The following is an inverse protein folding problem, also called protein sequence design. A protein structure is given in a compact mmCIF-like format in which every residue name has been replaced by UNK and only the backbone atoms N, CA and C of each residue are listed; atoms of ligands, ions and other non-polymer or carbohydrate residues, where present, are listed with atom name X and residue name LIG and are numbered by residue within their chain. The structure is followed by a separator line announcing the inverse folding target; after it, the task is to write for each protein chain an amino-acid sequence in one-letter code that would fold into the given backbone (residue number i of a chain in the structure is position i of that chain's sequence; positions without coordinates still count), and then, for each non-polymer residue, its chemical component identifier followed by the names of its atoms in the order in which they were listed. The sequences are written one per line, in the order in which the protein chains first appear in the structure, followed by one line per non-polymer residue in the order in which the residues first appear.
data_IF_767599433371
#
_entry.id   IF_767599433371
#
_cell.length_a   1.000
_cell.length_b   1.000
_cell.length_c   1.000
_cell.angle_alpha   90.00
_cell.angle_beta   90.00
_cell.angle_gamma   90.00
#
_symmetry.space_group_name_H-M   'P 1'
#
loop_
_entity.id
_entity.type
_entity.pdbx_description
1 polymer ?
#
# COMPACT_ATOMS: atom_id res chain seq x y z
N UNK A 1 -7.97 -8.90 -15.05
CA UNK A 1 -9.53 -8.44 -15.20
C UNK A 1 -9.91 -7.38 -15.97
N UNK A 2 -10.69 -7.17 -16.31
CA UNK A 2 -11.24 -5.78 -17.02
C UNK A 2 -12.18 -5.28 -16.76
N UNK A 3 -12.59 -3.86 -16.48
CA UNK A 3 -13.51 -2.74 -16.13
C UNK A 3 -14.34 -2.48 -17.62
N UNK A 4 -15.64 -2.77 -17.64
CA UNK A 4 -16.73 -2.71 -18.91
C UNK A 4 -17.74 -1.68 -18.71
N UNK A 5 -17.87 -0.79 -19.53
CA UNK A 5 -18.89 0.06 -19.23
C UNK A 5 -20.13 -0.64 -19.96
N UNK A 6 -21.47 -0.79 -19.40
CA UNK A 6 -22.42 -2.12 -19.74
C UNK A 6 -23.50 -0.68 -20.01
N UNK A 7 -23.91 0.22 -19.19
CA UNK A 7 -24.61 1.12 -19.30
C UNK A 7 -24.44 2.49 -19.30
N UNK A 8 -25.81 3.33 -19.22
CA UNK A 8 -25.51 4.40 -18.85
C UNK A 8 -25.45 5.04 -17.31
N UNK A 9 -24.02 5.49 -17.00
CA UNK A 9 -23.60 5.59 -15.69
C UNK A 9 -22.94 4.11 -14.14
N UNK A 10 -23.44 3.10 -15.32
CA UNK A 10 -23.16 1.51 -15.07
C UNK A 10 -21.99 0.91 -15.60
N UNK A 11 -21.17 0.31 -15.01
CA UNK A 11 -19.57 -0.49 -15.57
C UNK A 11 -19.88 -1.54 -14.26
N UNK A 12 -18.50 -2.27 -15.04
CA UNK A 12 -18.82 -3.61 -14.27
C UNK A 12 -17.37 -4.55 -14.92
N UNK A 13 -17.01 -5.47 -13.77
CA UNK A 13 -15.78 -6.42 -14.07
C UNK A 13 -15.48 -7.72 -13.67
N UNK A 14 -15.09 -8.61 -14.18
CA UNK A 14 -15.33 -10.17 -13.81
C UNK A 14 -14.31 -10.02 -12.59
N UNK A 15 -14.10 -10.88 -11.47
CA UNK A 15 -13.12 -11.14 -10.47
C UNK A 15 -13.00 -13.03 -10.88
N UNK A 16 -12.22 -13.52 -11.79
CA UNK A 16 -11.86 -15.00 -11.60
C UNK A 16 -11.70 -15.48 -9.88
N UNK A 17 -10.35 -15.03 -9.12
CA UNK A 17 -10.58 -15.31 -7.84
C UNK A 17 -11.57 -15.64 -7.06
N UNK A 18 -12.61 -14.12 -6.83
CA UNK A 18 -13.89 -14.65 -6.04
C UNK A 18 -14.64 -14.87 -6.67
N UNK A 19 -14.57 -15.82 -8.18
CA UNK A 19 -15.79 -16.13 -8.52
C UNK A 19 -16.96 -14.84 -8.66
N UNK A 20 -16.70 -13.92 -9.04
CA UNK A 20 -18.07 -12.80 -8.73
C UNK A 20 -17.77 -11.93 -9.67
N UNK A 21 -18.64 -11.39 -10.24
CA UNK A 21 -18.68 -10.25 -11.22
C UNK A 21 -19.33 -8.84 -10.72
N UNK A 22 -18.29 -8.27 -10.11
CA UNK A 22 -18.91 -6.22 -9.14
C UNK A 22 -19.58 -5.73 -10.84
N UNK A 23 -20.56 -4.95 -10.20
CA UNK A 23 -21.08 -3.80 -10.90
C UNK A 23 -20.91 -2.48 -9.84
N UNK A 24 -20.88 -1.54 -10.60
CA UNK A 24 -20.77 -0.05 -9.95
C UNK A 24 -21.64 0.78 -10.45
N UNK A 25 -22.75 1.44 -10.00
CA UNK A 25 -23.48 2.33 -10.92
C UNK A 25 -22.77 3.68 -9.98
N UNK A 26 -22.96 4.79 -10.71
CA UNK A 26 -22.55 6.03 -10.46
C UNK A 26 -23.47 7.43 -10.69
N UNK A 27 -23.41 8.73 -10.15
CA UNK A 27 -24.14 9.62 -9.69
C UNK A 27 -24.07 10.45 -11.29
N UNK A 28 -22.86 10.62 -11.97
CA UNK A 28 -22.59 10.96 -12.79
C UNK A 28 -21.67 10.01 -13.76
N UNK A 29 -21.80 10.58 -15.16
CA UNK A 29 -21.41 9.73 -16.64
C UNK A 29 -19.62 10.02 -16.41
N UNK A 30 -19.26 11.31 -15.50
CA UNK A 30 -18.03 11.71 -15.69
C UNK A 30 -17.10 11.02 -14.58
N UNK A 31 -17.89 10.73 -13.84
CA UNK A 31 -17.48 9.64 -12.54
C UNK A 31 -17.10 8.13 -12.73
N UNK A 32 -18.44 7.50 -13.78
CA UNK A 32 -18.15 6.26 -14.56
C UNK A 32 -16.46 6.38 -15.37
N UNK A 33 -16.33 7.51 -16.03
CA UNK A 33 -15.19 7.42 -17.03
C UNK A 33 -13.99 7.87 -16.21
N UNK A 34 -13.78 8.30 -14.74
CA UNK A 34 -12.78 8.66 -14.09
C UNK A 34 -11.99 7.06 -13.74
N UNK A 35 -13.49 6.21 -13.10
CA UNK A 35 -13.17 5.37 -12.22
C UNK A 35 -12.77 4.23 -13.55
N UNK A 36 -13.03 4.22 -14.92
CA UNK A 36 -12.43 3.42 -15.74
C UNK A 36 -11.20 3.38 -16.37
N UNK A 37 -10.68 4.79 -16.28
CA UNK A 37 -9.22 5.40 -16.46
C UNK A 37 -8.26 5.05 -14.93
N UNK A 38 -8.78 5.01 -13.90
CA UNK A 38 -8.08 4.38 -12.49
C UNK A 38 -7.97 3.49 -12.70
N UNK A 39 -9.28 2.34 -12.77
CA UNK A 39 -9.14 0.89 -13.01
C UNK A 39 -7.93 0.52 -14.19
N UNK A 40 -7.70 1.17 -15.44
CA UNK A 40 -6.74 0.83 -15.99
C UNK A 40 -5.21 0.84 -15.55
N UNK A 41 -5.34 1.69 -14.79
CA UNK A 41 -3.88 2.51 -14.19
C UNK A 41 -3.94 1.71 -12.82
N UNK A 42 -4.26 1.27 -12.32
CA UNK A 42 -4.16 0.38 -11.49
C UNK A 42 -3.92 -0.92 -11.93
N UNK A 43 -4.61 -1.39 -12.97
CA UNK A 43 -4.00 -3.04 -13.87
C UNK A 43 -2.73 -2.64 -14.05
N UNK A 44 -2.46 -1.61 -15.12
CA UNK A 44 -0.79 -1.87 -15.56
C UNK A 44 0.17 -1.45 -13.99
N UNK A 45 -0.13 -0.32 -13.30
CA UNK A 45 0.42 -0.65 -11.50
C UNK A 45 1.06 -2.27 -11.12
N UNK A 46 -0.15 -2.94 -11.02
CA UNK A 46 -0.37 -4.21 -11.03
C UNK A 46 0.52 -5.34 -11.63
N UNK A 47 0.33 -5.38 -12.53
CA UNK A 47 1.26 -5.51 -14.16
C UNK A 47 2.68 -5.29 -13.25
N UNK A 48 2.82 -4.34 -13.37
CA UNK A 48 4.15 -3.48 -13.41
C UNK A 48 5.02 -4.12 -11.65
N UNK A 49 4.14 -4.32 -10.94
CA UNK A 49 4.81 -4.90 -9.41
C UNK A 49 4.80 -6.10 -9.23
N UNK A 50 4.02 -7.28 -10.30
CA UNK A 50 4.42 -8.16 -10.21
C UNK A 50 5.49 -8.95 -11.22
N UNK A 51 6.05 -7.91 -12.27
CA UNK A 51 7.13 -8.16 -13.13
C UNK A 51 8.48 -7.87 -12.07
N UNK A 52 8.00 -6.66 -11.45
CA UNK A 52 9.57 -6.12 -10.39
C UNK A 52 9.61 -7.43 -9.77
N UNK A 53 8.43 -8.02 -9.02
CA UNK A 53 8.81 -9.06 -7.85
C UNK A 53 9.03 -10.09 -8.65
N UNK A 54 9.16 -10.56 -9.65
CA UNK A 54 9.51 -11.71 -10.74
C UNK A 54 10.93 -11.51 -10.58
N UNK A 55 11.52 -10.29 -11.32
CA UNK A 55 12.72 -10.11 -12.00
C UNK A 55 13.93 -10.36 -10.68
N UNK A 56 13.19 -9.62 -9.63
CA UNK A 56 13.92 -9.46 -7.90
C UNK A 56 14.19 -11.22 -8.03
N UNK A 57 13.42 -11.99 -8.16
CA UNK A 57 13.65 -13.69 -8.00
C UNK A 57 14.45 -14.44 -8.79
N UNK A 58 15.07 -13.52 -10.11
CA UNK A 58 15.56 -14.04 -10.91
C UNK A 58 16.96 -13.72 -10.75
N UNK A 59 17.42 -12.97 -9.96
CA UNK A 59 18.76 -12.11 -9.75
C UNK A 59 19.33 -12.57 -8.28
N UNK A 60 18.61 -13.73 -8.10
CA UNK A 60 19.70 -14.33 -6.26
C UNK A 60 19.53 -15.41 -6.60
N UNK A 61 19.69 -15.89 -8.01
CA UNK A 61 20.16 -17.77 -8.18
C UNK A 61 21.91 -17.50 -8.31
N UNK A 62 22.27 -17.23 -7.25
CA UNK A 62 24.05 -17.96 -7.27
C UNK A 62 24.64 -18.91 -6.23
N UNK A 63 24.30 -20.14 -6.42
CA UNK A 63 24.48 -20.89 -5.79
C UNK A 63 26.25 -20.94 -4.29
N UNK A 64 25.94 -20.56 -3.23
CA UNK A 64 27.18 -20.47 -2.61
C UNK A 64 26.86 -21.46 -1.36
N UNK A 65 28.10 -22.82 -1.46
CA UNK A 65 27.43 -23.92 -0.14
C UNK A 65 27.83 -23.36 0.88
N UNK A 66 27.41 -22.92 2.30
CA UNK A 66 28.28 -23.82 3.13
C UNK A 66 26.83 -24.47 4.55
N UNK A 67 27.22 -25.73 4.68
CA UNK A 67 27.36 -26.48 5.92
C UNK A 67 26.09 -26.36 7.03
N UNK A 68 25.39 -27.55 6.81
CA UNK A 68 24.86 -28.17 7.97
C UNK A 68 23.41 -27.79 9.03
N UNK A 69 22.82 -28.58 8.67
CA UNK A 69 22.35 -29.47 9.78
C UNK A 69 20.91 -29.03 10.75
N UNK A 70 19.87 -29.31 9.81
CA UNK A 70 18.13 -29.25 9.65
C UNK A 70 17.50 -29.81 9.33
N UNK A 71 16.86 -30.30 9.58
CA UNK A 71 15.77 -32.15 9.58
C UNK A 71 15.09 -31.71 8.48
N UNK A 72 15.14 -32.62 7.67
CA UNK A 72 14.23 -33.09 6.57
C UNK A 72 12.35 -32.86 6.73
N UNK A 73 11.50 -32.22 6.05
CA UNK A 73 10.85 -32.88 5.35
C UNK A 73 9.47 -32.19 4.39
N UNK A 74 9.32 -31.61 3.33
CA UNK A 74 8.57 -30.97 2.57
C UNK A 74 8.38 -32.16 1.88
N UNK A 75 6.45 -32.66 1.53
CA UNK A 75 6.03 -32.89 0.18
C UNK A 75 5.29 -31.88 -0.48
N UNK A 76 5.70 -31.34 -1.14
CA UNK A 76 4.89 -31.06 -2.62
C UNK A 76 3.95 -31.94 -2.89
N UNK A 77 2.59 -31.90 -3.33
CA UNK A 77 1.89 -32.32 -4.20
C UNK A 77 0.14 -31.53 -4.13
N UNK A 78 -0.38 -31.32 -5.46
CA UNK A 78 -1.60 -30.73 -5.99
C UNK A 78 -1.89 -31.93 -7.00
N UNK A 79 -3.05 -32.07 -6.18
CA UNK A 79 -4.08 -33.28 -7.18
C UNK A 79 -5.57 -32.74 -7.20
N UNK A 80 -6.13 -32.21 -8.82
CA UNK A 80 -7.44 -32.67 -9.20
C UNK A 80 -8.01 -34.33 -9.84
N UNK A 81 -9.40 -34.31 -9.15
CA UNK A 81 -10.09 -35.19 -10.18
C UNK A 81 -11.08 -35.38 -9.21
N UNK A 82 -11.99 -35.16 -9.56
CA UNK A 82 -13.22 -35.45 -10.17
C UNK A 82 -13.80 -36.75 -10.31
N UNK A 83 -14.78 -36.48 -9.53
CA UNK A 83 -16.40 -37.57 -9.60
C UNK A 83 -16.28 -38.92 -9.39
N UNK A 84 -17.17 -39.65 -8.05
CA UNK A 84 -18.07 -40.67 -8.65
C UNK A 84 -19.27 -40.55 -7.74
N UNK A 85 -20.19 -40.73 -8.68
CA UNK A 85 -21.44 -40.93 -9.01
C UNK A 85 -21.19 -42.37 -9.04
N UNK A 86 -22.09 -42.97 -8.30
CA UNK A 86 -22.08 -44.94 -7.80
C UNK A 86 -23.83 -44.98 -7.97
N UNK A 87 -24.52 -44.63 -8.74
CA UNK A 87 -26.10 -45.66 -8.97
C UNK A 87 -25.76 -46.56 -9.72
N UNK A 88 -25.52 -47.31 -8.92
CA UNK A 88 -25.99 -48.96 -9.20
C UNK A 88 -27.08 -49.41 -9.34
N UNK A 89 -28.00 -49.39 -10.72
CA UNK A 89 -28.83 -50.22 -11.47
C UNK A 89 -28.82 -51.62 -11.78
N UNK A 90 -29.43 -52.64 -11.59
CA UNK A 90 -29.56 -53.52 -12.41
C UNK A 90 -31.10 -53.38 -12.97
N UNK A 91 -31.17 -53.59 -14.19
CA UNK A 91 -32.31 -54.23 -14.96
C UNK A 91 -32.30 -55.67 -15.17
N UNK A 92 -33.41 -56.37 -14.61
CA UNK A 92 -33.54 -57.52 -15.94
C UNK A 92 -34.98 -58.22 -15.44
N UNK A 93 -35.69 -58.13 -16.54
CA UNK A 93 -37.23 -58.67 -16.22
C UNK A 93 -37.02 -60.50 -16.34
N UNK A 94 -37.93 -60.63 -14.94
CA UNK A 94 -38.36 -62.11 -15.69
C UNK A 94 -40.09 -62.15 -14.67
N UNK A 95 -41.14 -61.77 -15.81
CA UNK A 95 -42.60 -62.41 -15.73
C UNK A 95 -42.69 -63.94 -15.62
N UNK A 96 -42.71 -64.43 -14.90
CA UNK A 96 -43.73 -65.73 -14.69
C UNK A 96 -44.93 -65.77 -13.38
N UNK A 97 -45.90 -65.96 -13.84
CA UNK A 97 -46.82 -65.96 -12.70
C UNK A 97 -47.00 -67.54 -11.93
N UNK A 98 -46.86 -67.14 -10.29
CA UNK A 98 -47.17 -67.81 -9.87
C UNK A 98 -48.67 -67.20 -8.56
N UNK A 99 -49.62 -67.84 -8.40
CA UNK A 99 -51.05 -67.34 -7.71
C UNK A 99 -50.22 -67.82 -6.41
N UNK A 100 -50.00 -67.21 -5.69
CA UNK A 100 -50.65 -67.30 -4.22
C UNK A 100 -50.37 -65.86 -3.39
N UNK A 101 -51.95 -66.23 -3.07
CA UNK A 101 -52.62 -65.10 -1.57
C UNK A 101 -51.89 -64.33 -1.26
N UNK A 102 -51.78 -62.77 -1.50
CA UNK A 102 -51.75 -61.73 -0.91
C UNK A 102 -51.79 -61.87 0.94
N UNK A 103 -51.08 -62.56 1.62
CA UNK A 103 -50.93 -61.85 3.03
C UNK A 103 -50.12 -60.69 3.19
N UNK A 104 -50.40 -60.22 4.45
CA UNK A 104 -49.90 -58.71 4.17
C UNK A 104 -48.19 -58.55 5.15
N UNK A 105 -47.41 -58.60 4.48
CA UNK A 105 -45.87 -58.18 4.64
C UNK A 105 -45.17 -56.93 4.32
N UNK A 106 -46.46 -56.13 4.30
CA UNK A 106 -46.38 -54.35 4.62
C UNK A 106 -45.50 -54.10 5.73
N UNK A 107 -46.31 -54.51 7.11
CA UNK A 107 -45.70 -53.97 8.39
C UNK A 107 -44.73 -54.18 8.50
N UNK A 108 -43.25 -55.17 8.08
CA UNK A 108 -41.94 -54.99 8.41
C UNK A 108 -41.41 -54.00 7.16
N UNK A 109 -41.78 -54.09 6.37
CA UNK A 109 -41.10 -52.77 5.22
C UNK A 109 -41.79 -51.44 5.83
N UNK A 110 -42.52 -51.51 6.06
CA UNK A 110 -42.88 -50.11 6.76
C UNK A 110 -41.96 -49.84 7.88
N UNK A 111 -41.96 -50.39 8.85
CA UNK A 111 -41.17 -50.49 10.24
C UNK A 111 -39.52 -50.03 9.65
N UNK A 112 -38.94 -51.11 8.94
CA UNK A 112 -37.81 -50.40 8.43
C UNK A 112 -37.38 -49.03 8.04
N UNK A 113 -38.61 -48.60 7.10
CA UNK A 113 -38.87 -47.78 6.31
C UNK A 113 -38.50 -46.64 7.55
N UNK A 114 -39.67 -46.47 8.52
CA UNK A 114 -39.25 -45.56 9.97
C UNK A 114 -37.59 -45.39 10.50
N UNK A 115 -37.55 -46.82 10.81
CA UNK A 115 -36.11 -47.13 11.20
C UNK A 115 -35.14 -46.21 10.83
N UNK A 116 -35.01 -46.51 9.11
CA UNK A 116 -33.94 -45.60 8.20
C UNK A 116 -33.77 -43.99 7.92
N UNK A 117 -34.87 -43.47 8.26
CA UNK A 117 -35.40 -42.05 7.95
C UNK A 117 -35.14 -41.37 9.56
N UNK A 118 -35.49 -42.27 10.54
CA UNK A 118 -35.47 -41.74 12.12
C UNK A 118 -33.67 -41.80 12.37
N UNK A 119 -33.25 -42.97 11.62
CA UNK A 119 -31.55 -42.88 11.38
C UNK A 119 -30.80 -41.22 11.17
N UNK A 120 -31.57 -41.41 9.51
CA UNK A 120 -31.18 -40.49 8.60
C UNK A 120 -31.74 -38.48 9.87
N UNK A 121 -32.28 -38.32 10.20
CA UNK A 121 -33.09 -37.36 10.93
C UNK A 121 -31.90 -37.15 11.89
N UNK A 122 -31.69 -38.72 13.12
CA UNK A 122 -30.61 -38.30 13.89
C UNK A 122 -29.62 -37.55 13.32
N UNK A 123 -28.84 -38.50 12.31
CA UNK A 123 -27.49 -37.97 11.70
C UNK A 123 -27.41 -36.76 11.01
N UNK A 124 -28.56 -35.54 10.56
CA UNK A 124 -28.86 -34.49 10.24
C UNK A 124 -28.87 -33.12 10.93
N UNK A 125 -29.62 -33.88 12.11
CA UNK A 125 -29.42 -33.07 13.74
C UNK A 125 -27.89 -33.04 14.15
N UNK A 126 -27.30 -34.02 14.45
CA UNK A 126 -25.90 -33.74 14.75
C UNK A 126 -25.45 -33.09 13.52
N UNK A 127 -25.19 -33.13 12.41
CA UNK A 127 -24.68 -32.29 11.31
C UNK A 127 -24.58 -30.49 11.50
N UNK A 128 -26.60 -30.65 12.00
CA UNK A 128 -26.77 -29.21 12.18
C UNK A 128 -26.24 -28.41 13.70
N UNK A 129 -25.92 -29.53 14.98
CA UNK A 129 -25.07 -29.07 16.00
C UNK A 129 -24.02 -28.80 15.13
N UNK A 130 -23.19 -29.50 15.02
CA UNK A 130 -21.91 -29.34 15.03
C UNK A 130 -21.68 -28.02 13.62
N UNK A 131 -22.28 -27.56 12.78
CA UNK A 131 -22.27 -26.49 11.75
C UNK A 131 -22.87 -25.32 12.83
N UNK A 132 -23.54 -25.18 13.68
CA UNK A 132 -23.76 -24.18 15.03
C UNK A 132 -22.65 -24.11 15.70
N UNK A 133 -22.34 -25.07 16.01
CA UNK A 133 -20.84 -24.72 17.22
C UNK A 133 -19.77 -24.25 16.06
N UNK A 134 -19.39 -24.77 14.50
CA UNK A 134 -18.56 -23.82 13.98
C UNK A 134 -18.75 -22.69 13.58
N UNK A 135 -20.67 -22.32 13.53
CA UNK A 135 -20.92 -20.93 12.96
C UNK A 135 -20.84 -19.78 14.60
N UNK A 136 -20.18 -20.88 15.82
CA UNK A 136 -20.21 -19.77 16.86
C UNK A 136 -19.23 -19.81 17.01
N UNK A 137 -18.16 -20.46 16.80
CA UNK A 137 -16.81 -20.21 16.80
C UNK A 137 -16.31 -18.87 15.92
N UNK A 138 -17.10 -19.37 14.67
CA UNK A 138 -16.66 -17.94 13.46
C UNK A 138 -17.18 -16.75 13.97
N UNK A 139 -18.04 -16.12 14.82
CA UNK A 139 -18.55 -15.09 15.11
C UNK A 139 -17.56 -14.64 16.45
N UNK A 140 -16.83 -15.84 16.94
CA UNK A 140 -15.95 -15.14 18.30
C UNK A 140 -14.49 -14.97 17.46
N UNK A 141 -14.05 -15.11 15.98
CA UNK A 141 -13.29 -15.21 15.60
C UNK A 141 -12.84 -13.54 14.76
N UNK A 142 -14.69 -13.26 14.35
CA UNK A 142 -14.88 -12.02 13.60
C UNK A 142 -14.72 -11.46 14.40
N UNK A 143 -15.23 -11.15 15.30
CA UNK A 143 -14.89 -10.24 16.20
C UNK A 143 -13.84 -9.83 17.24
N UNK A 144 -12.91 -11.12 17.14
CA UNK A 144 -11.25 -10.83 18.04
C UNK A 144 -11.20 -10.42 16.05
N UNK A 145 -10.74 -10.51 14.80
CA UNK A 145 -10.21 -10.37 14.16
C UNK A 145 -10.67 -8.40 13.60
N UNK A 146 -12.16 -8.13 13.96
CA UNK A 146 -12.66 -6.80 13.94
C UNK A 146 -11.70 -6.01 14.95
N UNK A 147 -11.78 -6.50 16.26
CA UNK A 147 -11.01 -6.09 17.07
C UNK A 147 -9.83 -5.06 16.95
N UNK A 148 -8.77 -6.62 16.32
CA UNK A 148 -7.38 -5.90 16.04
C UNK A 148 -7.43 -5.27 14.69
N UNK A 149 -8.47 -5.50 13.84
CA UNK A 149 -8.28 -4.08 12.47
C UNK A 149 -8.60 -2.54 13.52
N UNK A 150 -9.22 -2.68 14.64
CA UNK A 150 -9.71 -1.42 14.99
C UNK A 150 -8.60 -0.82 15.75
N UNK A 151 -7.82 -1.78 16.84
CA UNK A 151 -6.41 -1.06 17.71
C UNK A 151 -5.64 -0.60 15.84
N UNK A 152 -5.44 -1.56 14.99
CA UNK A 152 -4.02 -1.00 13.87
C UNK A 152 -4.67 0.77 13.71
N UNK A 153 -6.15 0.70 13.21
CA UNK A 153 -6.65 1.70 12.55
C UNK A 153 -6.57 2.96 13.88
N UNK A 154 -6.86 2.80 14.87
CA UNK A 154 -6.12 3.82 16.03
C UNK A 154 -4.68 4.34 15.83
N UNK A 155 -3.75 2.83 16.48
CA UNK A 155 -2.10 3.41 16.06
C UNK A 155 -1.97 4.01 14.65
N UNK A 156 -2.62 3.68 13.73
CA UNK A 156 -2.27 4.53 12.24
C UNK A 156 -2.47 5.55 12.57
N UNK A 157 -3.80 6.02 12.59
CA UNK A 157 -4.52 7.30 13.02
C UNK A 157 -3.09 8.20 13.92
N UNK A 158 -3.02 7.76 15.29
CA UNK A 158 -2.14 8.44 16.08
C UNK A 158 -1.01 8.61 15.34
N UNK A 159 -0.32 7.67 14.63
CA UNK A 159 0.95 8.17 13.95
C UNK A 159 1.17 8.83 12.60
N UNK A 160 0.04 8.79 11.95
CA UNK A 160 -0.56 10.08 10.68
C UNK A 160 -0.39 11.48 11.99
N UNK A 161 -0.98 11.53 12.93
CA UNK A 161 -1.19 12.64 14.06
C UNK A 161 0.56 13.18 14.07
N UNK A 162 1.06 11.77 14.81
CA UNK A 162 2.52 12.71 14.95
C UNK A 162 3.36 13.10 13.70
N UNK A 163 3.49 12.52 12.34
CA UNK A 163 3.95 12.81 11.58
C UNK A 163 3.63 14.15 11.22
N UNK A 164 2.29 14.51 11.08
CA UNK A 164 1.59 16.14 10.75
C UNK A 164 2.20 17.04 11.39
N UNK A 165 2.14 16.86 12.87
CA UNK A 165 3.23 17.50 13.66
C UNK A 165 4.83 17.81 13.23
N UNK A 166 5.24 16.63 12.91
CA UNK A 166 7.27 16.96 13.09
C UNK A 166 6.83 17.24 11.33
N UNK A 167 5.86 16.98 10.43
CA UNK A 167 5.87 18.08 9.18
C UNK A 167 5.61 19.33 9.38
N UNK A 168 4.80 19.74 9.90
CA UNK A 168 4.54 21.33 10.28
C UNK A 168 5.70 22.22 11.38
N UNK A 169 6.54 21.75 12.22
CA UNK A 169 7.62 21.25 12.49
C UNK A 169 8.91 21.67 11.81
N UNK A 170 9.03 20.44 10.63
CA UNK A 170 9.73 20.86 9.83
C UNK A 170 9.88 21.90 8.49
N UNK A 171 8.61 22.47 8.37
CA UNK A 171 8.67 23.48 7.63
C UNK A 171 8.50 25.22 8.38
N UNK A 172 8.38 24.84 9.56
CA UNK A 172 8.91 26.22 10.25
C UNK A 172 10.45 26.36 10.21
N UNK A 173 11.10 25.10 10.36
CA UNK A 173 12.45 25.41 10.63
C UNK A 173 12.97 25.11 8.97
N UNK A 174 12.56 24.93 8.49
CA UNK A 174 13.09 25.27 6.63
C UNK A 174 13.15 27.18 6.62
N UNK A 175 11.39 27.57 7.24
CA UNK A 175 11.62 28.99 6.80
C UNK A 175 12.26 29.53 7.51
N UNK A 176 12.66 29.30 8.71
CA UNK A 176 13.72 30.18 10.15
C UNK A 176 15.29 30.04 9.18
N UNK A 177 15.37 29.26 8.38
CA UNK A 177 16.79 28.54 8.04
C UNK A 177 16.70 29.60 6.42
N UNK A 178 15.86 29.77 5.28
CA UNK A 178 15.87 30.50 4.49
C UNK A 178 15.95 32.47 5.11
N UNK A 179 15.26 32.62 6.27
CA UNK A 179 15.28 33.67 6.58
C UNK A 179 16.77 34.18 7.04
N UNK A 180 17.06 33.10 7.77
CA UNK A 180 18.38 33.51 8.58
C UNK A 180 19.77 33.39 6.84
N UNK A 181 19.42 32.69 5.95
CA UNK A 181 20.49 32.50 4.70
C UNK A 181 19.85 34.28 4.42
N UNK A 182 18.85 34.84 4.01
CA UNK A 182 18.74 35.67 3.40
C UNK A 182 19.42 37.32 4.23
N UNK A 183 19.82 37.06 5.40
CA UNK A 183 20.39 37.96 6.84
C UNK A 183 21.76 37.67 6.63
N UNK A 184 21.89 36.38 6.35
CA UNK A 184 23.70 36.61 5.99
C UNK A 184 24.03 36.75 4.41
N UNK A 185 23.09 36.91 3.60
CA UNK A 185 23.51 37.72 2.45
C UNK A 185 23.39 38.78 2.27
N UNK A 186 22.48 39.33 3.40
CA UNK A 186 22.27 41.01 3.56
C UNK A 186 23.68 41.24 3.99
N UNK A 187 23.75 40.87 5.23
CA UNK A 187 25.11 41.28 6.41
C UNK A 187 26.44 40.89 5.20
N UNK A 188 26.79 40.18 4.35
CA UNK A 188 27.79 39.83 3.51
C UNK A 188 27.66 41.49 2.69
N UNK A 189 26.66 41.40 2.29
CA UNK A 189 26.75 42.91 0.95
C UNK A 189 26.69 44.16 1.62
N UNK A 190 26.09 44.24 2.97
CA UNK A 190 26.89 45.26 3.77
C UNK A 190 28.28 45.66 3.99
N UNK A 191 29.02 44.11 4.52
CA UNK A 191 30.51 44.08 4.60
C UNK A 191 31.48 44.76 3.64
N UNK A 192 30.78 43.78 2.54
CA UNK A 192 31.66 44.22 1.12
C UNK A 192 31.24 45.83 0.94
N UNK A 193 30.24 46.65 1.21
CA UNK A 193 30.29 47.66 0.79
C UNK A 193 31.01 48.64 2.09
N UNK A 194 31.22 48.25 3.00
CA UNK A 194 32.56 48.80 3.72
C UNK A 194 33.79 49.03 3.75
N UNK A 195 33.99 47.54 3.35
CA UNK A 195 35.36 47.07 3.09
C UNK A 195 35.47 48.39 2.01
N UNK A 196 34.74 48.60 0.27
CA UNK A 196 35.17 49.12 -0.86
C UNK A 196 34.91 50.71 0.17
N UNK A 197 34.52 51.40 0.94
CA UNK A 197 34.74 52.66 1.65
C UNK A 197 35.62 52.60 2.19
N UNK A 198 35.93 51.58 3.20
CA UNK A 198 37.59 51.66 3.89
C UNK A 198 39.03 52.16 2.23
N UNK A 199 38.73 50.90 1.61
CA UNK A 199 39.24 51.29 0.32
C UNK A 199 39.18 53.09 0.08
N UNK A 200 38.14 53.14 0.04
CA UNK A 200 38.48 54.46 -0.98
C UNK A 200 38.65 55.71 -0.07
N UNK A 201 38.87 55.73 1.54
CA UNK A 201 39.01 56.35 2.64
C UNK A 201 40.29 56.64 2.41
N UNK A 202 41.33 54.97 2.78
CA UNK A 202 42.32 55.17 2.80
C UNK A 202 43.24 55.55 1.57
N UNK A 203 42.70 55.56 -0.14
CA UNK A 203 42.87 56.77 -0.98
C UNK A 203 43.26 57.57 -0.90
N UNK A 204 41.89 58.38 -0.31
CA UNK A 204 42.23 59.59 -0.11
C UNK A 204 42.98 60.19 1.01
N UNK A 205 43.24 59.41 1.78
CA UNK A 205 44.50 59.76 2.74
C UNK A 205 45.75 59.70 1.92
N UNK A 206 45.98 58.73 1.54
CA UNK A 206 47.14 58.87 0.50
C UNK A 206 47.62 60.06 0.15
N UNK A 207 46.54 60.64 -1.06
CA UNK A 207 46.25 61.84 -1.90
C UNK A 207 46.79 62.88 -0.84
N UNK A 208 45.76 62.94 0.12
CA UNK A 208 45.85 64.24 1.02
C UNK A 208 47.50 64.36 1.59
N UNK A 209 47.88 62.90 1.89
CA UNK A 209 49.83 63.25 2.55
C UNK A 209 50.26 63.33 1.44
N UNK A 210 50.02 63.27 0.16
CA UNK A 210 50.93 63.58 -1.00
C UNK A 210 51.10 65.11 -0.94
N UNK A 211 49.19 65.85 -1.31
CA UNK A 211 49.42 66.94 -1.13
C UNK A 211 50.01 67.38 0.04
N UNK A 212 50.09 67.26 1.08
CA UNK A 212 50.97 67.87 2.06
C UNK A 212 52.65 67.99 1.93
N UNK A 213 52.91 66.78 2.00
CA UNK A 213 54.34 66.89 1.39
C UNK A 213 54.54 67.87 0.44
N UNK A 214 54.05 67.86 -0.87
CA UNK A 214 54.07 69.03 -1.75
C UNK A 214 53.84 70.58 -1.31
N UNK A 215 53.14 70.62 -0.04
CA UNK A 215 52.62 71.98 0.15
C UNK A 215 54.08 72.39 1.36
N UNK A 216 54.42 71.53 1.93
CA UNK A 216 55.26 71.96 2.81
C UNK A 216 56.67 72.42 1.97
N UNK A 217 56.79 71.53 1.09
CA UNK A 217 58.11 71.23 -0.32
C UNK A 217 58.20 72.49 -0.45
N UNK A 218 56.55 73.12 -1.08
CA UNK A 218 56.52 74.87 -1.98
C UNK A 218 57.14 76.17 -0.69
N UNK A 219 56.15 75.72 0.66
CA UNK A 219 56.31 76.50 1.99
C UNK A 219 57.93 76.80 2.28
N UNK A 220 58.81 75.55 1.88
CA UNK A 220 60.26 75.62 2.53
C UNK A 220 61.11 76.12 1.51
N UNK A 221 60.79 76.11 0.04
CA UNK A 221 61.20 76.95 -1.09
C UNK A 221 61.31 78.32 -1.23
N UNK A 222 59.69 78.89 -0.72
CA UNK A 222 59.78 80.64 -0.44
C UNK A 222 59.98 80.52 0.53
N UNK A 223 60.25 80.24 1.56
CA UNK A 223 60.79 80.47 2.61
C UNK A 223 62.43 81.03 2.96
N UNK A 224 63.31 79.98 1.73
CA UNK A 224 64.77 79.87 1.29
C UNK A 224 64.68 81.15 0.39
N UNK A 225 63.64 81.13 -0.21
CA UNK A 225 63.84 82.48 -1.21
C UNK A 225 63.55 83.99 -0.73
N UNK A 226 62.94 84.03 0.23
CA UNK A 226 63.13 85.05 1.05
C UNK A 226 63.98 85.61 1.77
N UNK A 227 64.93 84.59 2.30
CA UNK A 227 66.36 84.44 2.88
C UNK A 227 67.29 85.01 2.08
N UNK A 228 66.94 84.86 1.16
CA UNK A 228 68.59 85.50 -0.14
C UNK A 228 67.59 86.78 -0.76
N UNK A 229 66.91 87.41 -0.65
CA UNK A 229 67.11 89.02 -0.85
C UNK A 229 67.14 89.53 0.41
#
# INVERSE_FOLDING_TARGET
MSFTKTSHKFGQWADSRANTVYGLGFSSEAHLSKFADKFAEFKEAARLAKERSQEKMELTSTPSQESATGELQSPVTPESINGTDERVTPDAAFNTEINAVPFPHSSTSISKHWEAELATLKGNNAKLTTALLESTANVKQWKQQLGAYQDEAERLHKRVTELECVSGQTAGVKTQKTELNQTIEDLEAELKAREEELENLKQEVEEASQLQTQNDSLTQKLQVNMHSL
#
